data_IF_781425092499
#
_entry.id   IF_781425092499
#
_cell.length_a   1.000
_cell.length_b   1.000
_cell.length_c   1.000
_cell.angle_alpha   90.00
_cell.angle_beta   90.00
_cell.angle_gamma   90.00
#
_symmetry.space_group_name_H-M   'P 1'
#
loop_
_entity.id
_entity.type
_entity.pdbx_description
1 polymer ?
#
# COMPACT_ATOMS: atom_id res chain seq x y z
N UNK A 1 -1.27 13.17 8.88
CA UNK A 1 -0.41 11.94 8.81
C UNK A 1 -0.75 11.98 6.72
N UNK A 2 0.47 12.09 6.47
CA UNK A 2 0.53 11.70 4.76
C UNK A 2 0.25 10.84 4.26
N UNK A 3 0.04 9.85 3.81
CA UNK A 3 -0.11 9.05 2.72
C UNK A 3 1.08 9.25 1.93
N UNK A 4 1.93 8.06 1.98
CA UNK A 4 2.86 7.72 0.76
C UNK A 4 2.65 7.18 -0.50
N UNK A 5 1.89 8.69 -1.28
CA UNK A 5 1.47 8.19 -2.59
C UNK A 5 2.49 9.11 -3.39
N UNK A 6 2.58 8.30 -4.83
CA UNK A 6 3.38 9.21 -6.16
C UNK A 6 2.22 9.12 -7.15
N UNK A 7 2.55 10.27 -8.03
CA UNK A 7 2.04 10.85 -9.18
C UNK A 7 2.20 10.60 -10.26
N UNK A 8 2.06 9.66 -11.02
CA UNK A 8 2.81 9.42 -12.94
C UNK A 8 1.97 9.34 -13.70
N UNK A 9 1.90 11.23 -14.05
CA UNK A 9 1.24 12.11 -14.89
C UNK A 9 1.62 11.10 -16.52
N UNK A 10 2.32 10.63 -16.51
CA UNK A 10 2.68 9.77 -18.21
C UNK A 10 1.82 8.67 -17.91
N UNK A 11 1.47 7.82 -17.17
CA UNK A 11 0.67 6.85 -17.30
C UNK A 11 -0.44 6.80 -16.70
N UNK A 12 -0.86 8.17 -15.86
CA UNK A 12 -1.96 8.47 -15.32
C UNK A 12 -1.91 7.39 -13.89
N UNK A 13 -1.20 7.64 -13.30
CA UNK A 13 -1.17 6.66 -11.92
C UNK A 13 -1.41 7.09 -11.08
N UNK A 14 -2.13 6.55 -9.85
CA UNK A 14 -2.18 7.05 -8.15
C UNK A 14 -1.10 5.87 -7.63
N UNK A 15 -0.35 6.12 -7.68
CA UNK A 15 0.58 5.27 -6.58
C UNK A 15 0.70 4.75 -5.24
N UNK A 16 0.41 3.64 -4.87
CA UNK A 16 0.38 3.79 -3.13
C UNK A 16 1.75 2.65 -3.14
N UNK A 17 2.71 3.72 -2.74
CA UNK A 17 4.02 3.31 -2.09
C UNK A 17 4.00 2.42 -0.28
N UNK A 18 5.08 1.37 -0.38
CA UNK A 18 5.19 0.92 0.64
C UNK A 18 6.20 1.37 1.29
N UNK A 19 6.16 1.65 2.72
CA UNK A 19 7.47 1.67 3.59
C UNK A 19 7.94 1.07 3.33
N UNK A 20 9.49 0.92 3.04
CA UNK A 20 10.88 0.83 2.76
C UNK A 20 11.89 0.82 4.09
N UNK A 21 11.84 -0.10 4.81
CA UNK A 21 12.73 -0.38 5.89
C UNK A 21 13.87 -1.14 5.66
N UNK A 22 14.93 -1.01 6.55
CA UNK A 22 15.88 -2.46 6.00
C UNK A 22 15.99 -3.01 8.01
N UNK A 23 15.72 -4.49 7.85
CA UNK A 23 15.66 -5.46 8.96
C UNK A 23 16.51 -5.18 9.77
N UNK A 24 16.79 -5.31 10.84
CA UNK A 24 17.59 -5.04 11.99
C UNK A 24 17.85 -6.54 12.52
N UNK A 25 16.57 -6.83 13.27
CA UNK A 25 16.34 -7.97 14.60
C UNK A 25 14.75 -9.05 13.47
N UNK A 26 14.84 -9.96 13.09
CA UNK A 26 13.90 -10.98 13.27
C UNK A 26 13.79 -12.48 13.61
N UNK A 27 13.88 -12.68 14.97
CA UNK A 27 14.04 -13.94 15.37
C UNK A 27 12.80 -14.97 15.74
N UNK A 28 13.01 -15.96 15.05
CA UNK A 28 11.45 -16.77 15.47
C UNK A 28 11.32 -16.44 17.13
N UNK A 29 10.06 -16.97 17.12
CA UNK A 29 9.05 -16.38 18.27
C UNK A 29 8.95 -15.38 18.65
N UNK A 30 8.95 -14.05 18.36
CA UNK A 30 9.53 -12.72 18.60
C UNK A 30 7.80 -12.52 17.99
N UNK A 31 7.53 -11.63 18.70
CA UNK A 31 6.04 -10.98 18.60
C UNK A 31 6.26 -9.39 17.65
N UNK A 32 7.74 -9.33 17.79
CA UNK A 32 8.40 -8.13 16.67
C UNK A 32 9.39 -8.26 16.23
N UNK A 33 9.62 -7.06 15.07
CA UNK A 33 10.86 -6.85 14.87
C UNK A 33 11.71 -5.24 14.83
N UNK A 34 12.67 -5.49 14.83
CA UNK A 34 13.63 -3.82 15.07
C UNK A 34 14.03 -3.81 13.35
N UNK A 35 13.39 -2.28 12.85
CA UNK A 35 14.17 -1.98 11.88
C UNK A 35 15.10 -0.83 11.80
N UNK A 36 16.00 -0.58 10.96
CA UNK A 36 16.77 1.12 10.84
C UNK A 36 16.46 2.21 11.15
N UNK A 37 15.16 2.90 10.95
CA UNK A 37 14.03 3.70 10.73
C UNK A 37 12.80 3.54 9.96
N UNK A 38 11.83 4.38 11.60
CA UNK A 38 10.40 4.12 10.39
C UNK A 38 9.85 5.77 10.12
N UNK A 39 9.39 5.57 9.25
CA UNK A 39 8.80 6.74 9.00
C UNK A 39 7.67 7.40 9.60
N UNK A 40 7.62 8.48 9.82
CA UNK A 40 6.31 8.84 10.56
C UNK A 40 4.92 9.14 10.16
N UNK A 41 4.78 8.67 8.84
CA UNK A 41 3.68 8.65 7.80
C UNK A 41 2.99 7.62 7.92
N UNK A 42 3.88 6.04 8.36
CA UNK A 42 3.62 4.82 8.31
C UNK A 42 2.46 4.55 9.33
N UNK A 43 1.20 3.96 8.65
CA UNK A 43 0.05 3.78 9.47
C UNK A 43 0.89 2.97 10.95
N UNK A 44 -0.26 3.64 11.78
CA UNK A 44 0.02 3.00 13.02
C UNK A 44 -0.39 1.19 13.06
N UNK A 45 -1.22 0.82 12.24
CA UNK A 45 -0.94 -0.63 11.87
C UNK A 45 -1.49 -0.91 10.25
N UNK A 46 -1.19 -2.17 9.63
CA UNK A 46 -0.50 -2.22 8.22
C UNK A 46 -0.50 -3.93 8.30
N UNK A 47 0.14 -4.40 7.21
CA UNK A 47 0.81 -5.54 6.88
C UNK A 47 2.24 -5.20 6.87
N UNK A 48 3.19 -6.27 7.12
CA UNK A 48 4.33 -6.16 6.99
C UNK A 48 4.97 -7.33 6.60
N UNK A 49 5.86 -6.96 5.21
CA UNK A 49 6.51 -7.91 4.26
C UNK A 49 8.21 -8.64 5.02
N UNK A 50 8.20 -10.31 5.09
CA UNK A 50 9.65 -9.83 5.67
C UNK A 50 10.05 -10.89 4.68
N UNK A 51 11.03 -10.69 3.86
CA UNK A 51 11.69 -11.24 2.72
C UNK A 51 12.39 -12.96 3.25
N UNK A 52 12.27 -13.56 2.55
CA UNK A 52 12.41 -15.14 2.70
C UNK A 52 13.66 -15.40 1.70
N UNK A 53 13.88 -14.83 0.68
CA UNK A 53 14.44 -15.24 -0.43
C UNK A 53 14.50 -13.79 -1.62
N UNK A 54 15.13 -13.77 -2.73
CA UNK A 54 15.55 -13.05 -3.86
C UNK A 54 14.49 -13.36 -4.42
N UNK A 55 14.33 -12.86 -5.48
CA UNK A 55 13.83 -13.25 -7.20
C UNK A 55 15.28 -13.81 -7.66
N UNK A 56 15.55 -14.54 -8.78
CA UNK A 56 16.52 -15.37 -9.17
C UNK A 56 16.00 -16.17 -10.21
N UNK A 57 16.86 -16.19 -11.33
CA UNK A 57 16.48 -17.27 -12.29
C UNK A 57 18.09 -17.02 -13.09
N UNK A 58 18.17 -18.64 -13.29
CA UNK A 58 19.71 -19.03 -14.16
C UNK A 58 19.73 -19.40 -15.35
N UNK A 59 20.54 -19.13 -16.37
CA UNK A 59 20.13 -19.45 -17.54
C UNK A 59 21.27 -20.61 -17.96
N UNK A 60 20.57 -21.87 -18.79
CA UNK A 60 21.07 -23.21 -19.11
C UNK A 60 22.00 -23.45 -19.79
N UNK A 61 22.63 -22.26 -20.40
CA UNK A 61 23.87 -22.08 -21.80
C UNK A 61 25.14 -21.62 -21.14
N UNK A 62 25.81 -23.08 -21.23
CA UNK A 62 27.44 -22.63 -20.89
C UNK A 62 27.85 -21.54 -21.74
N UNK A 63 28.38 -20.50 -21.40
CA UNK A 63 28.94 -19.34 -21.99
C UNK A 63 30.29 -19.46 -21.63
N UNK A 64 31.35 -20.08 -21.36
CA UNK A 64 32.59 -19.91 -20.58
C UNK A 64 33.48 -19.99 -21.88
N UNK A 65 32.82 -19.38 -22.96
CA UNK A 65 33.76 -18.91 -24.39
C UNK A 65 33.03 -17.82 -24.62
N UNK A 66 31.99 -17.05 -24.24
CA UNK A 66 31.67 -15.96 -24.20
C UNK A 66 30.59 -15.74 -25.59
N UNK A 67 30.06 -14.55 -26.00
CA UNK A 67 29.79 -14.33 -27.28
C UNK A 67 29.95 -13.08 -27.71
N UNK A 68 29.78 -13.21 -29.00
CA UNK A 68 29.57 -11.29 -29.86
C UNK A 68 28.59 -11.14 -30.33
N UNK A 69 28.25 -10.45 -29.24
CA UNK A 69 27.37 -9.14 -29.46
C UNK A 69 27.63 -8.32 -30.30
N UNK A 70 29.31 -7.52 -30.54
CA UNK A 70 28.97 -6.64 -31.40
C UNK A 70 28.82 -7.05 -32.71
N UNK A 71 29.41 -8.71 -33.01
CA UNK A 71 28.37 -8.89 -34.43
C UNK A 71 27.39 -8.87 -34.78
N UNK A 72 26.73 -9.05 -33.83
CA UNK A 72 25.47 -10.35 -33.42
C UNK A 72 24.76 -9.60 -32.16
N UNK A 73 23.77 -8.05 -32.43
CA UNK A 73 23.67 -7.46 -31.17
C UNK A 73 22.36 -8.11 -30.66
N UNK A 74 21.74 -8.08 -29.62
CA UNK A 74 20.47 -9.20 -29.10
C UNK A 74 20.32 -8.48 -27.99
N UNK A 75 18.75 -8.17 -27.61
CA UNK A 75 18.63 -7.83 -26.54
C UNK A 75 17.75 -8.71 -25.79
N UNK A 76 16.78 -8.16 -24.67
CA UNK A 76 15.84 -8.53 -23.88
C UNK A 76 15.38 -7.23 -23.00
N UNK A 77 14.17 -7.66 -22.63
CA UNK A 77 13.09 -6.80 -22.10
C UNK A 77 13.12 -6.73 -20.54
N UNK A 78 13.27 -5.73 -19.86
CA UNK A 78 13.12 -6.26 -18.31
C UNK A 78 11.69 -5.22 -17.71
N UNK A 79 11.36 -5.73 -16.69
CA UNK A 79 10.62 -4.96 -16.03
C UNK A 79 10.90 -4.83 -14.50
N UNK A 80 10.88 -4.30 -13.63
CA UNK A 80 11.56 -4.25 -12.31
C UNK A 80 10.77 -3.11 -11.34
N UNK A 81 10.65 -3.75 -9.78
CA UNK A 81 10.64 -2.85 -8.88
C UNK A 81 9.03 -2.23 -9.47
N UNK A 82 8.87 -0.76 -9.19
CA UNK A 82 7.55 -0.55 -9.43
C UNK A 82 7.41 -0.01 -11.23
N UNK A 83 8.37 -0.65 -12.08
CA UNK A 83 8.57 -0.68 -13.33
C UNK A 83 7.19 -0.85 -13.88
N UNK A 84 6.56 -0.21 -15.09
CA UNK A 84 5.56 -0.26 -15.74
C UNK A 84 5.49 -0.53 -17.44
N UNK A 85 6.50 -0.11 -17.76
CA UNK A 85 6.89 -0.13 -19.24
C UNK A 85 8.26 -1.16 -18.98
N UNK A 86 8.53 -1.57 -20.45
CA UNK A 86 9.58 -2.32 -20.37
C UNK A 86 10.99 -1.65 -20.88
N UNK A 87 12.01 -1.92 -20.17
CA UNK A 87 12.84 -1.03 -20.21
C UNK A 87 13.83 -2.29 -20.94
N UNK A 88 14.46 -1.60 -22.00
CA UNK A 88 15.18 -3.05 -23.27
C UNK A 88 16.52 -2.80 -23.11
N UNK A 89 17.22 -4.17 -22.49
CA UNK A 89 18.27 -4.22 -22.39
C UNK A 89 19.50 -4.76 -23.59
N UNK A 90 20.38 -4.22 -24.52
CA UNK A 90 21.07 -4.12 -25.59
C UNK A 90 22.42 -4.45 -24.78
N UNK A 91 23.21 -5.79 -25.54
CA UNK A 91 24.30 -6.43 -25.84
C UNK A 91 24.49 -6.42 -27.06
N UNK A 92 25.84 -5.57 -26.61
CA UNK A 92 26.18 -4.91 -28.67
C UNK A 92 27.98 -4.86 -28.19
N UNK A 93 28.54 -5.42 -27.33
CA UNK A 93 29.97 -5.71 -27.01
C UNK A 93 30.34 -7.61 -27.28
N UNK A 94 31.46 -7.41 -27.69
CA UNK A 94 32.60 -8.76 -27.71
C UNK A 94 32.65 -9.31 -26.27
N UNK A 95 32.00 -10.20 -25.87
CA UNK A 95 32.48 -11.18 -24.49
C UNK A 95 33.10 -12.28 -24.38
N UNK A 96 34.41 -12.50 -24.47
CA UNK A 96 35.14 -13.33 -23.96
C UNK A 96 34.70 -14.36 -22.97
N UNK A 97 33.92 -14.49 -22.00
CA UNK A 97 33.62 -15.37 -21.32
C UNK A 97 32.50 -15.18 -20.39
N UNK A 98 31.48 -15.86 -19.33
CA UNK A 98 30.45 -14.87 -18.90
C UNK A 98 30.70 -13.97 -18.03
N UNK A 99 31.79 -14.11 -17.17
CA UNK A 99 31.69 -12.90 -16.15
C UNK A 99 31.96 -11.10 -16.89
N UNK A 100 32.54 -11.19 -18.29
CA UNK A 100 32.06 -10.44 -19.31
C UNK A 100 30.98 -10.24 -19.56
N UNK A 101 30.14 -10.70 -19.99
CA UNK A 101 28.45 -11.11 -19.75
C UNK A 101 28.21 -10.34 -18.97
N UNK A 102 28.21 -10.83 -17.97
CA UNK A 102 27.58 -9.98 -16.47
C UNK A 102 27.70 -9.18 -16.48
N UNK A 103 29.03 -8.67 -16.76
CA UNK A 103 29.55 -7.11 -16.93
C UNK A 103 28.74 -6.31 -17.48
N UNK A 104 28.83 -6.85 -18.98
CA UNK A 104 28.14 -5.99 -19.98
C UNK A 104 26.92 -5.40 -19.68
N UNK A 105 25.77 -6.41 -18.94
CA UNK A 105 24.46 -7.07 -18.65
C UNK A 105 23.96 -5.32 -17.50
N UNK A 106 25.24 -5.86 -16.42
CA UNK A 106 25.41 -5.18 -14.81
C UNK A 106 25.32 -3.41 -15.71
N UNK A 107 26.72 -3.04 -16.57
CA UNK A 107 26.36 -1.82 -17.20
C UNK A 107 25.16 -1.36 -17.92
N UNK A 108 24.81 -1.99 -18.31
CA UNK A 108 23.47 -2.09 -19.67
C UNK A 108 22.47 -1.51 -18.12
N UNK A 109 21.78 -2.51 -17.21
CA UNK A 109 20.92 -2.10 -16.15
C UNK A 109 21.09 -1.07 -15.42
N UNK A 110 22.92 -0.92 -15.17
CA UNK A 110 22.82 0.77 -14.26
C UNK A 110 22.49 1.97 -15.48
N UNK A 111 22.04 2.00 -16.34
CA UNK A 111 21.56 3.30 -17.47
C UNK A 111 20.13 2.88 -17.22
N UNK A 112 18.95 1.84 -16.62
CA UNK A 112 18.11 1.99 -16.80
C UNK A 112 17.24 2.31 -15.57
N UNK A 113 16.34 3.40 -15.46
CA UNK A 113 15.81 3.48 -14.35
C UNK A 113 15.28 2.54 -12.99
N UNK A 114 14.21 1.54 -13.28
CA UNK A 114 14.10 0.96 -12.83
C UNK A 114 14.78 -0.97 -12.67
N UNK A 115 15.40 -1.18 -14.06
CA UNK A 115 16.32 -2.30 -13.68
C UNK A 115 17.51 -2.18 -12.79
N UNK A 116 17.80 -0.75 -12.31
CA UNK A 116 18.95 -0.78 -11.16
C UNK A 116 19.01 -2.01 -10.11
N UNK A 117 17.82 -2.48 -9.77
CA UNK A 117 17.20 -3.36 -9.05
C UNK A 117 18.10 -5.17 -9.01
N UNK A 118 18.11 -5.05 -10.16
CA UNK A 118 18.51 -6.46 -10.57
C UNK A 118 19.63 -6.12 -11.00
N UNK A 119 20.47 -7.27 -10.65
CA UNK A 119 22.28 -7.58 -11.25
C UNK A 119 22.64 -9.30 -12.25
N UNK A 120 22.79 -9.28 -12.76
CA UNK A 120 23.66 -10.39 -13.35
C UNK A 120 24.96 -10.81 -12.45
N UNK A 121 24.95 -11.82 -12.52
CA UNK A 121 26.17 -13.08 -11.75
C UNK A 121 26.12 -14.07 -12.94
N UNK A 122 27.60 -14.55 -12.22
CA UNK A 122 28.11 -15.93 -12.79
C UNK A 122 28.06 -17.23 -11.59
N UNK A 123 27.90 -17.89 -12.55
CA UNK A 123 27.76 -19.65 -11.75
C UNK A 123 28.47 -20.11 -12.25
N UNK A 124 29.81 -20.45 -11.50
CA UNK A 124 30.36 -21.84 -12.08
C UNK A 124 32.16 -20.94 -13.04
N UNK A 125 31.66 -19.45 -13.32
CA UNK A 125 32.18 -18.73 -14.72
C UNK A 125 31.37 -19.68 -15.87
N UNK A 126 30.45 -20.40 -16.08
CA UNK A 126 30.18 -20.73 -17.21
C UNK A 126 28.51 -20.34 -17.31
N UNK A 127 27.67 -19.92 -16.70
CA UNK A 127 26.27 -19.91 -16.49
C UNK A 127 26.14 -18.47 -15.95
N UNK A 128 25.14 -17.41 -17.08
CA UNK A 128 24.64 -16.35 -16.39
C UNK A 128 23.37 -16.40 -16.06
N UNK A 129 23.37 -16.05 -14.72
CA UNK A 129 21.52 -15.64 -13.67
C UNK A 129 21.48 -14.00 -13.88
N UNK A 130 20.15 -13.76 -13.44
CA UNK A 130 19.75 -12.85 -12.75
C UNK A 130 19.26 -12.63 -11.62
N UNK A 131 19.48 -11.30 -10.81
CA UNK A 131 18.82 -11.52 -9.52
C UNK A 131 18.57 -10.45 -8.96
N UNK A 132 17.52 -9.81 -7.78
CA UNK A 132 18.08 -9.07 -6.93
C UNK A 132 19.30 -8.60 -6.49
N UNK A 133 19.76 -7.27 -7.05
CA UNK A 133 20.72 -7.08 -5.66
C UNK A 133 20.90 -7.31 -4.21
N UNK A 134 21.54 -7.05 -3.50
CA UNK A 134 21.39 -6.34 -1.77
C UNK A 134 21.11 -5.31 -2.08
N UNK A 135 20.93 -5.10 -0.71
CA UNK A 135 19.24 -5.54 0.16
C UNK A 135 18.13 -5.28 -0.44
N UNK A 136 17.60 -5.59 -1.39
CA UNK A 136 16.32 -5.93 -2.36
C UNK A 136 16.00 -7.36 -2.54
N UNK A 137 15.21 -7.46 -1.23
CA UNK A 137 14.79 -9.16 -1.45
C UNK A 137 13.20 -9.30 -1.37
N UNK A 138 12.79 -10.35 -1.26
CA UNK A 138 11.15 -10.95 -1.14
C UNK A 138 10.29 -9.97 -2.29
N UNK A 139 8.71 -10.25 -2.81
CA UNK A 139 8.07 -10.22 -3.79
C UNK A 139 8.05 -8.82 -4.37
N UNK A 140 8.36 -8.05 -3.25
CA UNK A 140 8.44 -6.59 -3.21
C UNK A 140 9.58 -6.07 -4.81
N UNK A 141 10.62 -6.67 -4.75
CA UNK A 141 11.46 -6.51 -5.83
C UNK A 141 11.48 -7.12 -6.97
N UNK A 142 10.17 -8.27 -7.38
CA UNK A 142 10.34 -9.27 -8.35
C UNK A 142 10.57 -8.04 -9.83
N UNK A 143 10.90 -9.26 -11.15
CA UNK A 143 11.35 -8.69 -11.97
C UNK A 143 10.72 -9.37 -13.02
N UNK A 144 10.33 -9.09 -14.39
CA UNK A 144 9.65 -9.59 -15.68
C UNK A 144 10.71 -9.66 -16.61
N UNK A 145 10.61 -10.64 -16.98
CA UNK A 145 11.67 -10.44 -18.26
C UNK A 145 10.57 -10.95 -19.42
N UNK A 146 10.95 -10.55 -20.54
CA UNK A 146 10.37 -10.70 -22.17
C UNK A 146 11.20 -10.47 -23.32
N UNK A 147 11.43 -11.24 -24.22
CA UNK A 147 11.73 -11.14 -25.43
C UNK A 147 11.99 -10.56 -25.93
N UNK A 148 13.44 -9.76 -26.17
CA UNK A 148 13.57 -8.65 -27.01
C UNK A 148 13.94 -8.81 -28.56
N UNK A 149 14.33 -8.22 -29.70
CA UNK A 149 14.60 -8.59 -30.98
C UNK A 149 15.05 -8.02 -31.41
N UNK A 150 16.54 -8.51 -31.80
CA UNK A 150 16.76 -9.90 -31.76
C UNK A 150 16.68 -10.46 -29.97
N UNK A 151 16.40 -12.04 -29.85
CA UNK A 151 16.51 -11.89 -28.64
C UNK A 151 17.75 -12.46 -27.89
N UNK A 152 18.08 -11.70 -26.47
CA UNK A 152 18.89 -12.22 -26.13
C UNK A 152 19.04 -13.55 -24.56
N UNK A 153 17.85 -13.95 -24.37
CA UNK A 153 17.57 -14.82 -23.39
C UNK A 153 17.90 -16.10 -23.91
N UNK A 154 17.25 -16.20 -24.90
CA UNK A 154 17.77 -17.46 -25.61
C UNK A 154 19.17 -17.99 -25.83
N UNK A 155 19.69 -16.54 -26.10
CA UNK A 155 21.65 -17.31 -25.69
C UNK A 155 22.11 -17.60 -24.45
N UNK A 156 21.50 -16.44 -23.54
CA UNK A 156 21.46 -16.85 -22.36
C UNK A 156 20.48 -18.29 -21.69
N UNK A 157 20.47 -18.71 -22.45
CA UNK A 157 19.17 -20.21 -21.52
C UNK A 157 18.30 -19.11 -20.74
N UNK A 158 17.88 -17.96 -20.69
CA UNK A 158 17.24 -17.99 -19.42
C UNK A 158 15.75 -18.08 -20.38
N UNK A 159 14.75 -18.38 -19.52
CA UNK A 159 13.23 -18.30 -20.13
C UNK A 159 12.64 -16.99 -19.77
N UNK A 160 11.57 -16.47 -20.34
CA UNK A 160 11.14 -15.12 -20.01
C UNK A 160 10.09 -15.73 -19.10
N UNK A 161 9.80 -14.58 -18.49
CA UNK A 161 8.61 -14.93 -17.38
C UNK A 161 8.84 -13.67 -16.42
N UNK A 162 7.94 -13.93 -15.22
CA UNK A 162 7.98 -13.16 -14.02
C UNK A 162 9.12 -13.99 -12.64
N UNK A 163 9.75 -13.63 -12.52
CA UNK A 163 10.31 -13.85 -11.23
C UNK A 163 10.57 -12.95 -9.67
N UNK A 164 9.73 -14.15 -8.85
CA UNK A 164 9.50 -13.58 -7.46
C UNK A 164 9.92 -14.18 -6.52
N UNK A 165 10.88 -13.14 -5.44
CA UNK A 165 11.50 -13.68 -4.45
C UNK A 165 10.04 -14.34 -3.36
N UNK A 166 10.33 -14.68 -2.42
CA UNK A 166 9.06 -15.12 -1.02
C UNK A 166 9.19 -14.21 -0.43
N UNK A 167 8.75 -13.62 0.80
CA UNK A 167 7.96 -13.42 1.77
C UNK A 167 6.80 -14.10 2.70
N UNK A 168 7.16 -13.85 3.74
CA UNK A 168 5.93 -14.03 4.37
C UNK A 168 5.21 -12.47 4.84
N UNK A 169 4.23 -12.65 5.38
CA UNK A 169 3.33 -11.48 5.85
C UNK A 169 2.53 -11.42 7.29
N UNK A 170 3.01 -10.93 7.77
CA UNK A 170 2.59 -10.21 9.44
C UNK A 170 1.78 -9.20 9.42
N UNK A 171 0.85 -8.86 10.10
CA UNK A 171 -0.09 -8.17 10.33
C UNK A 171 0.57 -7.39 11.62
N UNK A 172 0.36 -6.04 11.16
CA UNK A 172 1.24 -5.27 12.73
C UNK A 172 0.15 -4.34 13.42
N UNK A 173 -0.17 -4.24 14.81
CA UNK A 173 -0.97 -3.34 15.72
C UNK A 173 -0.82 -1.68 16.15
N UNK A 174 0.86 -1.29 16.42
CA UNK A 174 1.58 -0.59 16.89
C UNK A 174 2.80 -0.41 16.41
N UNK A 175 3.43 0.55 16.54
CA UNK A 175 5.01 0.79 16.27
C UNK A 175 5.90 1.50 17.15
N UNK A 176 6.78 1.73 17.73
CA UNK A 176 7.74 2.62 18.44
C UNK A 176 9.37 2.56 18.40
N UNK A 177 9.41 3.70 18.30
CA UNK A 177 10.89 3.92 17.68
C UNK A 177 11.22 3.21 16.67
N UNK A 178 11.92 2.03 16.51
CA UNK A 178 12.73 1.33 15.48
C UNK A 178 11.61 -0.30 15.77
N UNK A 179 11.21 -0.37 16.69
CA UNK A 179 9.84 -1.44 16.91
C UNK A 179 9.01 -2.06 16.53
N UNK A 180 8.30 -2.52 15.36
CA UNK A 180 7.18 -2.92 15.00
C UNK A 180 6.74 -3.94 15.60
N UNK A 181 5.26 -3.88 16.76
CA UNK A 181 4.94 -5.04 17.30
C UNK A 181 3.61 -5.76 16.51
N UNK A 182 4.28 -6.90 16.14
CA UNK A 182 3.10 -7.87 15.20
C UNK A 182 1.77 -8.14 15.61
N UNK A 183 0.78 -8.88 15.44
CA UNK A 183 -0.72 -9.62 16.12
C UNK A 183 -0.12 -11.24 15.96
N UNK A 184 1.20 -11.61 15.85
CA UNK A 184 1.28 -12.97 15.57
C UNK A 184 2.88 -13.16 15.47
N UNK A 185 3.42 -13.87 16.42
CA UNK A 185 4.71 -14.31 16.80
C UNK A 185 5.60 -14.76 15.50
N UNK A 186 7.05 -14.72 15.17
CA UNK A 186 7.16 -14.85 14.35
C UNK A 186 7.61 -16.40 13.66
N UNK A 187 7.50 -16.95 12.34
CA UNK A 187 7.35 -18.19 12.56
C UNK A 187 8.60 -19.08 12.25
N UNK A 188 9.76 -18.53 12.18
CA UNK A 188 11.44 -18.29 11.58
C UNK A 188 11.96 -16.99 11.85
N UNK A 189 13.54 -17.47 11.92
CA UNK A 189 14.28 -16.29 11.80
C UNK A 189 14.55 -15.73 10.28
N UNK A 190 14.71 -14.30 9.93
CA UNK A 190 14.78 -13.43 8.83
C UNK A 190 16.04 -12.82 8.56
N UNK A 191 16.76 -12.94 7.74
CA UNK A 191 18.10 -12.74 7.11
C UNK A 191 17.93 -10.77 7.71
N UNK A 192 19.02 -10.57 7.91
CA UNK A 192 19.14 -9.26 8.45
C UNK A 192 20.18 -8.48 7.72
N UNK A 193 19.59 -6.87 7.67
CA UNK A 193 20.25 -6.21 6.71
C UNK A 193 19.59 -6.60 5.05
N UNK A 194 18.20 -6.68 5.11
CA UNK A 194 17.66 -6.96 4.01
C UNK A 194 17.15 -6.21 4.09
N UNK A 195 15.75 -5.20 2.96
CA UNK A 195 14.53 -4.20 3.19
C UNK A 195 13.46 -5.52 3.10
N UNK A 196 12.81 -5.07 3.96
CA UNK A 196 11.57 -5.27 3.98
C UNK A 196 10.49 -4.16 4.24
N UNK A 197 8.89 -4.55 3.68
CA UNK A 197 7.85 -3.66 3.59
C UNK A 197 6.74 -3.53 4.13
N UNK A 198 6.56 -2.56 4.53
CA UNK A 198 5.06 -1.66 5.46
C UNK A 198 4.35 -1.26 4.42
N UNK A 199 2.84 -2.52 4.68
CA UNK A 199 1.72 -1.71 3.63
C UNK A 199 0.79 -1.54 4.29
N UNK A 200 -0.26 -0.84 3.95
CA UNK A 200 -1.38 0.24 3.99
C UNK A 200 -2.05 -1.35 4.16
N UNK A 201 -2.68 -2.07 5.24
CA UNK A 201 -4.63 -2.89 5.45
C UNK A 201 -5.34 -2.31 4.96
N UNK A 202 -5.67 -0.43 5.35
CA UNK A 202 -6.71 0.08 4.97
C UNK A 202 -6.34 1.69 4.81
N UNK A 203 -7.43 2.12 3.45
CA UNK A 203 -7.28 3.46 3.42
C UNK A 203 -8.31 4.24 3.21
N UNK A 204 -8.15 5.33 3.59
CA UNK A 204 -9.40 6.28 3.20
C UNK A 204 -9.64 6.27 1.74
N UNK A 205 -10.48 6.70 1.00
CA UNK A 205 -10.68 7.31 0.03
C UNK A 205 -10.76 8.99 -0.05
N UNK A 206 -10.77 9.46 0.83
CA UNK A 206 -10.81 10.63 1.20
C UNK A 206 -9.59 11.43 1.27
N UNK A 207 -8.84 10.78 1.77
CA UNK A 207 -7.24 10.76 2.18
C UNK A 207 -6.70 10.91 0.91
N UNK A 208 -6.88 9.64 0.10
CA UNK A 208 -6.04 9.39 -1.31
C UNK A 208 -6.45 11.14 -2.29
N UNK A 209 -8.08 11.44 -2.80
CA UNK A 209 -8.43 12.32 -2.72
C UNK A 209 -7.77 13.60 -2.26
N UNK A 210 -7.58 14.16 -1.18
CA UNK A 210 -6.85 15.34 -0.35
C UNK A 210 -5.27 15.34 -0.88
N UNK A 211 -4.76 14.36 -0.95
CA UNK A 211 -3.10 14.30 -1.40
C UNK A 211 -3.30 14.70 -3.23
N UNK A 212 -4.37 14.08 -3.79
CA UNK A 212 -4.21 14.33 -5.41
C UNK A 212 -4.65 15.49 -5.41
N UNK A 213 -5.68 16.65 -4.47
CA UNK A 213 -5.49 18.25 -4.43
C UNK A 213 -4.80 19.13 -4.55
N UNK A 214 -3.66 18.49 -3.19
CA UNK A 214 -2.62 19.15 -2.97
C UNK A 214 -1.42 19.44 -4.05
N UNK A 215 -1.71 17.63 -4.63
CA UNK A 215 -0.61 17.54 -6.02
C UNK A 215 -0.74 18.47 -7.03
N UNK A 216 -2.35 18.66 -7.03
CA UNK A 216 -2.79 19.54 -8.53
C UNK A 216 -2.66 20.90 -8.17
N UNK A 217 -2.41 21.60 -6.72
CA UNK A 217 -2.10 23.16 -7.10
C UNK A 217 -0.71 23.08 -6.31
N UNK A 218 0.24 21.64 -6.52
CA UNK A 218 1.71 22.02 -6.72
C UNK A 218 1.95 22.46 -8.26
N UNK A 219 2.91 22.95 -8.52
CA UNK A 219 3.44 23.80 -10.14
C UNK A 219 3.43 22.62 -10.80
N UNK A 220 4.16 21.32 -10.03
CA UNK A 220 4.29 19.86 -11.10
C UNK A 220 3.00 19.36 -10.67
N UNK A 221 2.21 19.23 -10.69
CA UNK A 221 1.17 18.89 -10.94
C UNK A 221 0.14 19.36 -11.84
N UNK A 222 0.02 21.06 -11.67
CA UNK A 222 -1.05 21.87 -12.64
C UNK A 222 -0.47 21.64 -13.70
N UNK A 223 -0.20 21.30 -14.48
CA UNK A 223 0.32 21.19 -15.81
C UNK A 223 -0.73 19.71 -16.66
N UNK A 224 -0.97 19.09 -15.33
CA UNK A 224 -1.53 17.69 -15.67
C UNK A 224 -2.94 17.70 -15.67
N UNK A 225 -3.57 16.60 -16.18
CA UNK A 225 -5.23 16.40 -16.05
C UNK A 225 -5.26 16.27 -14.75
N UNK A 226 -6.43 16.55 -13.96
CA UNK A 226 -6.85 15.83 -12.37
C UNK A 226 -7.28 15.09 -12.66
N UNK A 227 -6.88 14.22 -11.89
CA UNK A 227 -6.51 12.96 -11.55
C UNK A 227 -8.20 12.60 -10.72
N UNK A 228 -8.51 13.18 -9.89
CA UNK A 228 -9.61 13.04 -9.07
C UNK A 228 -10.82 14.18 -8.87
N UNK A 229 -12.15 13.65 -8.95
CA UNK A 229 -13.19 15.27 -8.91
C UNK A 229 -13.72 14.39 -7.17
N UNK A 230 -14.56 15.18 -6.44
CA UNK A 230 -14.96 14.84 -5.01
C UNK A 230 -16.49 15.58 -5.77
N UNK A 231 -17.65 14.56 -5.34
CA UNK A 231 -19.15 14.69 -5.33
C UNK A 231 -20.10 14.46 -4.85
N UNK A 232 -20.88 15.39 -4.40
CA UNK A 232 -22.02 14.66 -3.02
C UNK A 232 -21.94 15.57 -2.09
N UNK A 233 -21.67 15.30 -0.74
CA UNK A 233 -22.21 15.46 0.42
C UNK A 233 -22.84 16.69 0.35
N UNK A 234 -24.08 16.86 -0.40
CA UNK A 234 -25.21 17.80 -0.12
C UNK A 234 -26.14 17.92 0.70
N UNK A 235 -26.44 18.90 1.53
CA UNK A 235 -27.06 18.78 2.48
C UNK A 235 -28.59 18.26 2.65
N UNK A 236 -28.99 17.23 3.79
CA UNK A 236 -30.38 16.79 3.46
C UNK A 236 -31.24 17.29 4.39
N UNK A 237 -30.67 18.54 5.00
CA UNK A 237 -31.52 18.87 5.85
C UNK A 237 -30.83 18.02 7.97
N UNK A 238 -31.56 18.45 8.41
CA UNK A 238 -31.14 17.71 9.81
C UNK A 238 -29.83 17.46 10.30
N UNK A 239 -28.85 17.89 9.50
CA UNK A 239 -27.45 17.53 9.90
C UNK A 239 -26.91 16.05 9.11
N UNK A 240 -27.28 15.92 8.51
CA UNK A 240 -27.61 15.02 7.29
C UNK A 240 -26.86 15.03 6.15
N UNK A 241 -25.90 14.30 5.27
CA UNK A 241 -25.54 14.69 3.96
C UNK A 241 -25.25 13.63 3.24
N UNK A 242 -25.56 13.68 2.07
CA UNK A 242 -25.49 13.10 0.52
C UNK A 242 -23.54 12.02 0.80
N UNK A 243 -24.00 10.81 0.73
CA UNK A 243 -22.48 10.19 0.57
C UNK A 243 -21.38 11.23 0.10
N UNK A 244 -20.13 10.98 0.02
CA UNK A 244 -19.19 11.56 -0.47
C UNK A 244 -18.46 10.54 -1.67
N UNK A 245 -18.62 11.25 -3.16
CA UNK A 245 -18.21 10.10 -4.31
C UNK A 245 -16.81 10.69 -4.68
N UNK A 246 -15.84 9.52 -5.31
CA UNK A 246 -14.91 10.25 -5.52
C UNK A 246 -14.94 9.75 -6.61
N UNK A 247 -14.58 10.22 -7.44
CA UNK A 247 -14.23 9.97 -9.02
C UNK A 247 -12.77 9.89 -9.54
N UNK A 248 -12.48 8.72 -10.38
CA UNK A 248 -11.04 8.75 -11.09
C UNK A 248 -11.49 9.60 -12.62
N UNK A 249 -10.81 10.75 -12.75
CA UNK A 249 -10.94 10.83 -14.08
C UNK A 249 -9.63 10.85 -14.97
N UNK A 250 -10.62 11.11 -16.26
CA UNK A 250 -9.24 11.40 -17.76
C UNK A 250 -8.48 9.87 -17.40
N UNK A 251 -9.22 8.91 -17.56
CA UNK A 251 -8.22 7.41 -17.36
C UNK A 251 -7.18 7.25 -16.59
N UNK A 252 -7.28 8.08 -15.16
CA UNK A 252 -6.01 7.92 -14.03
C UNK A 252 -6.65 6.58 -13.23
N UNK A 253 -5.99 5.59 -12.83
CA UNK A 253 -6.01 4.46 -12.19
C UNK A 253 -5.12 4.49 -11.05
N UNK A 254 -5.58 4.22 -9.81
CA UNK A 254 -4.92 3.20 -8.55
C UNK A 254 -4.16 2.20 -8.72
N UNK A 255 -2.45 2.80 -8.77
CA UNK A 255 -1.43 1.01 -8.64
C UNK A 255 -1.04 0.57 -7.18
N UNK A 256 -1.52 -0.13 -6.39
CA UNK A 256 -0.48 -0.12 -5.21
C UNK A 256 0.46 -1.02 -5.66
N UNK A 257 1.51 -1.05 -4.80
CA UNK A 257 2.74 -1.59 -4.96
C UNK A 257 2.73 -3.09 -5.12
N UNK A 258 3.51 -3.70 -5.84
CA UNK A 258 4.19 -5.12 -5.94
C UNK A 258 4.10 -5.78 -4.22
N UNK A 259 3.07 -7.02 -4.49
CA UNK A 259 3.27 -7.64 -2.92
C UNK A 259 2.36 -8.16 -3.05
N UNK A 260 2.60 -9.53 -1.80
CA UNK A 260 1.30 -10.12 -1.40
C UNK A 260 0.46 -10.01 -0.10
N UNK A 261 -0.60 -9.07 -0.28
CA UNK A 261 -1.41 -8.50 0.75
C UNK A 261 -2.66 -8.06 0.20
N UNK A 262 -3.31 -7.47 1.31
CA UNK A 262 -4.95 -7.36 1.17
C UNK A 262 -4.99 -5.64 1.41
N UNK A 263 -5.61 -5.22 0.36
CA UNK A 263 -5.71 -3.41 0.61
C UNK A 263 -7.30 -3.07 1.07
N UNK A 264 -7.69 -2.78 1.97
CA UNK A 264 -9.46 -2.22 1.72
C UNK A 264 -8.91 -0.32 1.48
N UNK A 265 -10.27 -0.22 0.37
CA UNK A 265 -10.06 1.07 0.54
C UNK A 265 -11.72 1.23 0.88
N UNK A 266 -11.66 2.57 1.55
CA UNK A 266 -12.95 2.72 2.59
C UNK A 266 -13.52 3.88 1.74
N UNK A 267 -14.47 3.93 1.33
CA UNK A 267 -15.31 5.22 0.77
C UNK A 267 -15.63 4.93 -0.98
N UNK A 268 -16.29 5.21 -1.53
CA UNK A 268 -17.69 5.49 -2.42
C UNK A 268 -15.92 5.66 -4.03
N UNK A 269 -15.70 5.06 -4.21
CA UNK A 269 -14.72 5.30 -5.28
C UNK A 269 -15.13 4.54 -6.66
N UNK A 270 -15.49 5.59 -7.82
CA UNK A 270 -15.84 5.30 -9.49
C UNK A 270 -14.86 5.96 -10.42
N UNK A 271 -15.04 5.55 -11.94
CA UNK A 271 -14.09 5.87 -13.05
C UNK A 271 -15.41 6.68 -13.74
N UNK A 272 -14.91 7.85 -14.39
CA UNK A 272 -15.93 8.39 -15.22
C UNK A 272 -16.40 7.79 -16.56
N UNK A 273 -15.19 6.87 -16.78
CA UNK A 273 -15.63 6.32 -18.10
C UNK A 273 -15.54 5.03 -18.02
N UNK A 274 -16.00 4.44 -17.13
CA UNK A 274 -16.67 2.81 -16.51
C UNK A 274 -14.94 2.06 -16.29
N UNK A 275 -14.21 2.34 -16.95
CA UNK A 275 -12.72 1.68 -16.94
C UNK A 275 -12.87 1.21 -15.52
N UNK A 276 -11.79 0.04 -15.32
CA UNK A 276 -11.30 -0.49 -13.91
C UNK A 276 -10.34 0.81 -13.33
N UNK A 277 -11.12 0.89 -12.07
CA UNK A 277 -10.39 1.62 -11.16
C UNK A 277 -8.97 1.95 -10.44
N UNK A 278 -8.68 0.01 -11.07
CA UNK A 278 -7.16 -0.35 -10.21
C UNK A 278 -6.61 -0.86 -11.70
N UNK A 279 -5.51 -0.61 -11.85
CA UNK A 279 -4.29 -1.04 -12.32
C UNK A 279 -3.40 -1.95 -11.61
N UNK A 280 -3.54 -3.29 -11.54
CA UNK A 280 -2.51 -4.74 -10.89
C UNK A 280 -1.29 -4.57 -11.19
N UNK A 281 -0.46 -4.25 -10.27
CA UNK A 281 1.20 -4.60 -10.49
C UNK A 281 1.66 -6.26 -10.85
N UNK A 282 2.29 -6.29 -12.07
CA UNK A 282 2.71 -7.04 -12.65
C UNK A 282 3.13 -8.44 -11.65
N UNK A 283 3.45 -8.05 -10.39
CA UNK A 283 3.95 -8.96 -9.88
C UNK A 283 3.13 -9.41 -8.48
N UNK A 284 3.41 -10.25 -7.45
CA UNK A 284 2.52 -10.32 -6.59
C UNK A 284 1.14 -10.70 -6.70
N UNK A 285 0.14 -10.74 -5.86
CA UNK A 285 -1.12 -11.00 -5.41
C UNK A 285 -1.83 -9.82 -4.31
N UNK A 286 -2.29 -8.67 -5.42
CA UNK A 286 -2.75 -7.31 -3.94
C UNK A 286 -3.82 -7.59 -4.68
N UNK A 287 -4.67 -7.84 -3.41
CA UNK A 287 -6.51 -8.27 -3.10
C UNK A 287 -6.98 -6.49 -2.64
N UNK A 288 -7.65 -5.92 -3.43
CA UNK A 288 -8.10 -4.61 -3.66
C UNK A 288 -9.86 -4.94 -3.12
N UNK A 289 -10.17 -4.24 -1.79
CA UNK A 289 -11.31 -4.22 -1.41
C UNK A 289 -12.42 -2.68 -1.68
N UNK A 290 -12.88 -2.59 -2.26
CA UNK A 290 -13.85 -1.45 -1.92
C UNK A 290 -15.02 -0.89 -1.00
N UNK A 291 -14.89 -0.40 -0.26
CA UNK A 291 -15.94 -0.35 0.94
C UNK A 291 -17.05 0.42 0.28
N UNK A 292 -17.92 0.28 -0.21
CA UNK A 292 -18.98 1.55 -0.32
C UNK A 292 -19.83 1.98 0.35
N UNK A 293 -19.76 3.64 0.65
CA UNK A 293 -20.72 3.75 1.69
C UNK A 293 -22.38 3.95 1.22
N UNK A 294 -23.11 3.19 1.53
CA UNK A 294 -24.25 3.40 0.53
C UNK A 294 -25.62 3.98 1.93
N UNK A 295 -24.96 4.87 3.02
CA UNK A 295 -25.63 5.40 4.62
C UNK A 295 -25.37 6.73 4.30
N UNK A 296 -26.27 8.02 4.62
CA UNK A 296 -25.77 9.04 4.53
C UNK A 296 -25.18 9.21 5.53
N UNK A 297 -24.15 10.48 5.57
CA UNK A 297 -23.19 10.80 6.63
C UNK A 297 -23.76 11.43 7.90
N UNK A 298 -24.40 11.18 8.91
CA UNK A 298 -24.73 12.21 10.26
C UNK A 298 -23.34 12.97 10.58
N UNK A 299 -23.38 14.08 10.84
CA UNK A 299 -22.08 15.47 11.39
C UNK A 299 -23.23 15.87 11.98
N UNK A 300 -23.65 15.20 13.09
CA UNK A 300 -23.88 15.77 14.28
C UNK A 300 -22.83 15.36 14.95
N UNK A 301 -22.09 16.35 15.96
CA UNK A 301 -21.67 15.90 17.57
C UNK A 301 -22.69 15.43 18.25
N UNK A 302 -22.98 14.23 18.35
CA UNK A 302 -23.97 13.64 19.39
C UNK A 302 -23.47 13.76 20.52
N UNK A 303 -22.46 14.24 20.64
CA UNK A 303 -21.62 14.59 22.27
C UNK A 303 -22.33 15.95 22.54
N UNK A 304 -22.08 16.93 22.02
CA UNK A 304 -22.44 17.96 22.48
C UNK A 304 -24.04 18.27 23.20
N UNK A 305 -24.73 17.52 22.00
CA UNK A 305 -26.39 17.52 22.16
C UNK A 305 -26.86 16.68 23.42
N UNK A 306 -26.04 15.56 23.40
CA UNK A 306 -26.24 14.68 24.88
C UNK A 306 -25.69 15.42 26.49
N UNK A 307 -24.44 16.48 26.04
CA UNK A 307 -23.87 16.97 26.90
C UNK A 307 -25.06 18.33 27.10
N UNK A 308 -25.76 18.54 26.33
CA UNK A 308 -27.15 19.78 26.78
C UNK A 308 -27.89 18.92 27.39
N UNK A 309 -28.46 17.95 26.78
CA UNK A 309 -29.49 16.60 27.24
C UNK A 309 -29.53 16.90 28.75
N UNK A 310 -27.97 16.26 29.16
CA UNK A 310 -27.88 15.12 30.34
C UNK A 310 -27.26 17.08 31.48
N UNK A 311 -26.95 17.94 31.09
CA UNK A 311 -27.20 19.48 31.57
C UNK A 311 -28.49 19.74 31.67
N UNK A 312 -29.73 19.43 31.13
CA UNK A 312 -30.76 20.11 31.04
C UNK A 312 -31.85 18.87 31.85
N UNK A 313 -31.61 18.10 31.90
CA UNK A 313 -31.76 16.50 33.17
C UNK A 313 -31.44 16.89 34.25
N UNK A 314 -30.04 17.36 34.44
CA UNK A 314 -29.74 17.45 35.83
C UNK A 314 -30.59 19.12 36.61
N UNK A 315 -31.02 19.55 35.49
CA UNK A 315 -31.16 21.12 35.81
C UNK A 315 -32.93 20.78 36.66
N UNK A 316 -33.31 19.55 35.76
CA UNK A 316 -34.65 19.10 36.04
C UNK A 316 -34.92 19.00 37.77
N UNK A 317 -35.85 19.65 38.14
CA UNK A 317 -35.75 19.36 39.79
C UNK A 317 -36.35 18.11 39.82
N UNK A 318 -36.05 17.56 41.62
CA UNK A 318 -35.62 16.07 41.54
C UNK A 318 -37.20 15.90 42.52
N UNK A 319 -37.91 15.13 42.87
CA UNK A 319 -38.86 14.85 43.13
C UNK A 319 -39.59 15.17 44.53
N UNK A 320 -37.86 15.15 45.53
CA UNK A 320 -37.93 15.85 46.46
C UNK A 320 -38.02 17.28 46.55
N UNK A 321 -37.31 18.19 45.57
CA UNK A 321 -37.51 19.73 45.33
C UNK A 321 -39.43 19.85 44.98
N UNK A 322 -39.81 18.70 44.04
CA UNK A 322 -41.31 19.40 43.93
C UNK A 322 -42.26 19.04 44.44
N UNK A 323 -41.98 17.57 45.46
CA UNK A 323 -42.57 17.40 46.94
C UNK A 323 -42.60 18.49 47.77
N UNK A 324 -41.32 19.45 48.33
CA UNK A 324 -40.84 20.51 49.13
C UNK A 324 -41.74 21.19 48.57
N UNK A 325 -42.03 21.90 47.00
CA UNK A 325 -42.84 23.17 46.40
C UNK A 325 -44.28 22.67 46.63
N UNK A 326 -44.62 21.33 46.11
CA UNK A 326 -46.78 21.09 46.42
C UNK A 326 -46.64 20.95 47.76
N UNK A 327 -46.21 20.42 48.62
CA UNK A 327 -45.90 20.55 50.51
C UNK A 327 -46.44 22.03 50.95
N UNK A 328 -45.62 23.13 50.58
CA UNK A 328 -45.82 25.04 50.61
C UNK A 328 -47.34 24.83 50.11
N UNK A 329 -48.08 24.29 49.49
CA UNK A 329 -49.38 24.95 48.64
C UNK A 329 -50.47 23.60 48.85
N UNK A 330 -50.18 23.00 49.64
CA UNK A 330 -51.15 21.68 49.83
C UNK A 330 -51.28 21.37 51.53
N UNK A 331 -50.35 21.84 52.34
CA UNK A 331 -50.54 21.38 53.85
C UNK A 331 -50.15 20.03 53.86
N UNK A 332 -49.56 19.24 54.81
CA UNK A 332 -48.72 18.32 55.93
C UNK A 332 -49.94 16.83 55.67
N UNK A 333 -50.30 16.45 54.66
CA UNK A 333 -51.39 15.93 54.50
C UNK A 333 -50.76 14.79 54.14
N UNK A 334 -51.31 13.31 54.31
CA UNK A 334 -51.15 12.19 53.90
C UNK A 334 -51.91 11.86 52.96
N UNK A 335 -50.68 11.27 51.64
CA UNK A 335 -51.80 10.96 50.69
C UNK A 335 -51.94 9.71 50.48
N UNK A 336 -51.63 8.91 51.33
CA UNK A 336 -52.53 7.44 51.49
C UNK A 336 -54.15 7.52 51.39
N UNK A 337 -54.43 7.15 50.13
CA UNK A 337 -55.91 6.82 49.99
C UNK A 337 -56.61 6.58 51.07
N UNK A 338 -57.83 6.76 51.47
CA UNK A 338 -58.61 6.30 52.36
C UNK A 338 -59.37 5.27 51.52
N UNK A 339 -58.90 3.71 51.96
CA UNK A 339 -58.93 2.86 51.78
C UNK A 339 -60.77 2.65 52.24
N UNK A 340 -61.84 3.11 51.54
CA UNK A 340 -62.84 2.82 52.23
C UNK A 340 -63.56 1.64 52.39
N UNK A 341 -63.89 1.30 53.63
CA UNK A 341 -64.13 -0.05 54.12
C UNK A 341 -65.71 -0.13 54.28
N UNK A 342 -66.28 -0.79 53.29
CA UNK A 342 -68.16 -0.78 52.80
C UNK A 342 -68.89 -1.17 54.13
N UNK A 343 -69.50 -0.94 54.74
CA UNK A 343 -70.51 -1.66 55.41
C UNK A 343 -71.55 -2.43 54.79
#
# INVERSE_FOLDING_TARGET
MTYNLDFDPLNRLIRIRPFLMTLVDATEGNDYIEVDEIDSNMPSSGWIALSKSKATIVGTNNLSNGYNFESDPRSFLIISGDGIDYEQILLDQDCSDASEIANLINSKLSQTQFATMVEAFTIDNDFIGLRQKDPQWGEVFSFVLDYGDPDALTILGISPGTQVGTSDLYSYSSWSGTRINLDSNLTRDYPTNVYCAAYYKTMQVQQIYNQVMDWCDDPVGMVHPVPMEGAGYYPLGGGMYTDKIYILKNGWKILPHCGNYRLSLIGTLITDDGSERVRLPRSGTVEMTFQVSSQGIIAYPMEQEISSINTRVQQLPTASEIDSQLSSTHGEGSWEGQKIIDL
#
